data_IF_036392577422
#
_entry.id   IF_036392577422
#
_cell.length_a   1.000
_cell.length_b   1.000
_cell.length_c   1.000
_cell.angle_alpha   90.00
_cell.angle_beta   90.00
_cell.angle_gamma   90.00
#
_symmetry.space_group_name_H-M   'P 1'
#
loop_
_entity.id
_entity.type
_entity.pdbx_description
1 polymer ?
#
# COMPACT_ATOMS: atom_id res chain seq x y z
N UNK A 1 -14.56 -74.52 -7.12
CA UNK A 1 -15.00 -73.02 -8.06
C UNK A 1 -14.21 -72.22 -6.91
N UNK A 2 -12.99 -71.85 -7.79
CA UNK A 2 -12.40 -70.54 -7.28
C UNK A 2 -12.70 -69.23 -8.16
N UNK A 3 -13.27 -68.52 -7.35
CA UNK A 3 -13.38 -66.97 -7.86
C UNK A 3 -11.87 -66.30 -7.68
N UNK A 4 -11.22 -65.72 -8.47
CA UNK A 4 -10.08 -64.99 -8.41
C UNK A 4 -10.66 -63.43 -8.63
N UNK A 5 -10.84 -63.13 -7.52
CA UNK A 5 -11.15 -61.52 -7.57
C UNK A 5 -10.01 -60.36 -8.30
N UNK A 6 -10.06 -60.12 -9.55
CA UNK A 6 -8.58 -58.64 -9.47
C UNK A 6 -9.13 -57.69 -9.21
N UNK A 7 -8.12 -57.37 -8.39
CA UNK A 7 -7.88 -56.10 -7.91
C UNK A 7 -7.22 -55.13 -8.71
N UNK A 8 -8.34 -54.35 -9.07
CA UNK A 8 -8.21 -53.22 -9.99
C UNK A 8 -7.31 -52.07 -8.98
N UNK A 9 -5.94 -51.73 -8.87
CA UNK A 9 -5.40 -50.99 -8.74
C UNK A 9 -5.62 -49.11 -9.39
N UNK A 10 -6.62 -48.75 -8.51
CA UNK A 10 -6.93 -47.25 -8.71
C UNK A 10 -5.51 -46.26 -8.75
N UNK A 11 -4.65 -46.04 -9.66
CA UNK A 11 -3.67 -45.36 -10.19
C UNK A 11 -4.32 -43.78 -9.47
N UNK A 12 -4.54 -43.16 -8.54
CA UNK A 12 -4.94 -41.98 -8.42
C UNK A 12 -3.95 -40.97 -9.20
N UNK A 13 -4.56 -40.34 -9.89
CA UNK A 13 -4.27 -38.88 -10.14
C UNK A 13 -3.78 -37.92 -9.67
N UNK A 14 -2.18 -38.14 -8.97
CA UNK A 14 -1.63 -36.62 -8.74
C UNK A 14 -2.43 -35.42 -9.66
N UNK A 15 -2.76 -34.74 -9.11
CA UNK A 15 -3.31 -33.61 -9.86
C UNK A 15 -2.16 -32.91 -9.36
N UNK A 16 -1.35 -32.33 -10.30
CA UNK A 16 -0.63 -31.37 -10.42
C UNK A 16 -1.48 -30.16 -10.28
N UNK A 17 -1.53 -29.49 -8.56
CA UNK A 17 -1.94 -28.63 -8.38
C UNK A 17 -0.79 -27.69 -8.49
N UNK A 18 -0.91 -26.61 -9.72
CA UNK A 18 0.21 -25.79 -9.99
C UNK A 18 0.18 -24.82 -9.08
N UNK A 19 0.99 -24.83 -7.93
CA UNK A 19 1.02 -23.28 -7.04
C UNK A 19 1.01 -22.31 -7.87
N UNK A 20 0.00 -21.57 -8.02
CA UNK A 20 0.58 -20.13 -8.76
C UNK A 20 1.21 -19.15 -7.50
N UNK A 21 2.76 -19.72 -7.31
CA UNK A 21 3.21 -18.42 -6.28
C UNK A 21 2.06 -17.60 -6.76
N UNK A 22 1.60 -17.01 -5.01
CA UNK A 22 1.58 -16.00 -5.11
C UNK A 22 2.48 -14.68 -5.12
N UNK A 23 2.01 -14.41 -6.04
CA UNK A 23 2.96 -12.70 -5.91
C UNK A 23 3.26 -12.61 -4.56
N UNK A 24 4.74 -11.98 -4.29
CA UNK A 24 5.51 -11.96 -3.21
C UNK A 24 4.44 -11.37 -2.12
N UNK A 25 3.98 -11.76 -0.81
CA UNK A 25 3.35 -11.16 -0.26
C UNK A 25 3.74 -9.80 0.76
N UNK A 26 5.28 -9.96 0.87
CA UNK A 26 6.34 -9.51 1.37
C UNK A 26 7.00 -8.56 0.28
N UNK A 27 6.71 -7.93 -1.16
CA UNK A 27 6.95 -7.22 -2.02
C UNK A 27 6.61 -5.54 -1.01
N UNK A 28 7.54 -5.06 -0.59
CA UNK A 28 7.35 -3.39 -0.17
C UNK A 28 6.27 -2.89 -1.30
N UNK A 29 5.71 -2.22 -0.61
CA UNK A 29 5.04 -1.08 -1.74
C UNK A 29 4.92 0.39 -1.45
N UNK A 30 5.30 1.20 -2.35
CA UNK A 30 5.21 2.75 -2.19
C UNK A 30 4.39 3.24 -3.09
N UNK A 31 2.85 3.98 -2.45
CA UNK A 31 2.14 4.98 -3.12
C UNK A 31 2.94 6.10 -2.71
N UNK A 32 2.90 6.81 -4.29
CA UNK A 32 3.75 8.04 -4.28
C UNK A 32 2.21 9.16 -5.01
N UNK A 33 2.31 10.13 -4.00
CA UNK A 33 1.16 11.31 -4.60
C UNK A 33 1.72 12.14 -4.63
N UNK A 34 1.40 13.17 -5.85
CA UNK A 34 2.22 14.31 -6.16
C UNK A 34 1.03 15.53 -6.00
N UNK A 35 1.46 16.35 -5.16
CA UNK A 35 0.06 17.62 -4.89
C UNK A 35 0.84 18.91 -4.93
N UNK A 36 0.23 19.62 -5.08
CA UNK A 36 -0.14 21.42 -4.89
C UNK A 36 -0.57 22.18 -4.06
N UNK A 37 -0.09 22.43 -2.78
CA UNK A 37 -0.25 22.90 -1.79
C UNK A 37 -0.05 24.82 -1.67
N UNK A 38 -0.69 25.65 -1.54
CA UNK A 38 -0.46 26.59 -0.97
C UNK A 38 0.37 26.82 0.47
N UNK A 39 -0.06 26.33 0.93
CA UNK A 39 1.35 26.30 2.53
C UNK A 39 1.96 25.24 2.58
N UNK A 40 3.13 24.99 2.13
CA UNK A 40 3.97 24.02 1.90
C UNK A 40 4.30 23.63 3.52
N UNK A 41 4.54 24.87 4.44
CA UNK A 41 5.26 24.28 5.40
C UNK A 41 4.11 23.83 6.60
N UNK A 42 2.57 23.68 6.38
CA UNK A 42 1.54 23.99 6.89
C UNK A 42 0.90 22.31 6.38
N UNK A 43 1.43 22.12 4.94
CA UNK A 43 0.90 20.76 4.62
C UNK A 43 1.81 19.90 4.89
N UNK A 44 2.83 20.07 5.45
CA UNK A 44 4.19 19.51 5.75
C UNK A 44 3.75 18.45 6.88
N UNK A 45 3.72 19.57 8.66
CA UNK A 45 2.99 19.39 9.30
C UNK A 45 1.54 18.83 9.70
N UNK A 46 1.03 18.72 8.99
CA UNK A 46 -0.31 18.16 8.89
C UNK A 46 0.13 16.51 8.58
N UNK A 47 0.67 16.16 7.00
CA UNK A 47 1.56 14.84 7.12
C UNK A 47 2.61 14.04 8.15
N UNK A 48 2.75 15.01 8.73
CA UNK A 48 3.90 14.32 10.09
C UNK A 48 2.60 14.19 10.76
N UNK A 49 1.43 15.14 11.74
CA UNK A 49 0.56 14.67 12.17
C UNK A 49 0.05 13.45 11.88
N UNK A 50 -0.39 13.00 10.28
CA UNK A 50 -0.88 11.89 10.34
C UNK A 50 -0.08 10.76 10.40
N UNK A 51 0.95 11.00 10.28
CA UNK A 51 2.38 9.99 10.61
C UNK A 51 2.33 9.05 11.87
N UNK A 52 2.12 10.31 12.79
CA UNK A 52 2.15 10.12 14.68
C UNK A 52 0.76 9.23 14.79
N UNK A 53 -0.29 9.79 13.64
CA UNK A 53 -1.84 9.03 14.44
C UNK A 53 -1.72 7.60 13.80
N UNK A 54 -1.28 7.68 12.44
CA UNK A 54 -1.15 6.02 12.00
C UNK A 54 -0.13 5.27 12.68
N UNK A 55 0.74 5.34 13.68
CA UNK A 55 1.48 5.27 14.37
C UNK A 55 1.30 4.52 15.63
N UNK A 56 -0.18 5.81 16.25
CA UNK A 56 -0.67 5.53 17.62
C UNK A 56 -1.50 4.06 17.25
N UNK A 57 -2.38 4.26 16.18
CA UNK A 57 -3.35 3.11 15.10
C UNK A 57 -2.48 2.01 15.21
N UNK A 58 -1.45 1.78 15.09
CA UNK A 58 -0.65 0.08 14.91
C UNK A 58 -0.79 0.13 13.77
N UNK A 59 -0.47 1.14 12.62
CA UNK A 59 -0.49 0.63 11.40
C UNK A 59 1.43 0.94 11.02
N UNK A 60 1.37 -0.04 10.21
CA UNK A 60 2.90 -0.64 9.64
C UNK A 60 3.08 0.82 8.24
N UNK A 61 3.17 2.06 8.42
CA UNK A 61 3.37 2.80 7.45
C UNK A 61 4.48 3.80 7.88
N UNK A 62 5.13 4.41 6.70
CA UNK A 62 6.19 5.03 6.77
C UNK A 62 5.32 6.61 5.68
N UNK A 63 5.71 7.84 6.17
CA UNK A 63 5.46 8.33 5.32
C UNK A 63 6.65 9.63 4.63
N UNK A 64 7.04 9.89 3.76
CA UNK A 64 7.84 10.64 3.39
C UNK A 64 7.28 11.97 2.95
N UNK A 65 7.96 13.17 2.75
CA UNK A 65 6.97 14.28 1.95
C UNK A 65 8.26 15.05 1.57
N UNK A 66 8.63 15.09 0.03
CA UNK A 66 9.86 15.65 -0.80
C UNK A 66 9.33 16.76 -1.54
N UNK A 67 10.24 17.24 -2.10
CA UNK A 67 9.90 18.55 -3.08
C UNK A 67 10.58 18.04 -4.61
N UNK A 68 9.67 17.72 -5.58
CA UNK A 68 10.41 17.60 -6.61
C UNK A 68 10.94 18.85 -7.69
N UNK A 69 12.40 18.82 -7.77
CA UNK A 69 13.31 19.45 -7.80
C UNK A 69 13.59 19.37 -9.75
N UNK A 70 13.74 18.45 -9.35
CA UNK A 70 13.78 17.86 -11.38
C UNK A 70 12.80 16.72 -11.80
N UNK A 71 11.72 17.17 -11.90
CA UNK A 71 10.63 16.50 -11.67
C UNK A 71 9.78 16.84 -13.35
N UNK A 72 10.52 17.81 -14.50
CA UNK A 72 9.71 18.47 -15.67
C UNK A 72 8.02 19.21 -15.34
N UNK A 73 7.39 18.44 -15.70
CA UNK A 73 6.08 19.24 -15.49
C UNK A 73 5.90 19.38 -14.10
N UNK A 74 5.90 18.29 -13.15
CA UNK A 74 6.07 18.39 -11.43
C UNK A 74 6.80 19.14 -11.01
N UNK A 75 7.86 20.00 -11.59
CA UNK A 75 9.06 20.71 -10.82
C UNK A 75 8.05 21.38 -9.58
N UNK A 76 8.41 21.62 -8.34
CA UNK A 76 7.95 22.38 -7.49
C UNK A 76 6.85 21.69 -6.78
N UNK A 77 6.48 20.60 -7.39
CA UNK A 77 5.10 20.37 -6.20
C UNK A 77 5.76 19.38 -5.30
N UNK A 78 4.65 19.04 -4.29
CA UNK A 78 5.33 18.08 -3.00
C UNK A 78 4.77 16.61 -3.93
N UNK A 79 5.84 15.98 -3.09
CA UNK A 79 5.60 14.36 -3.25
C UNK A 79 5.35 13.58 -1.92
N UNK A 80 4.27 13.20 -1.42
CA UNK A 80 4.09 12.65 -0.37
C UNK A 80 4.17 10.92 -0.64
N UNK A 81 4.94 10.19 -0.19
CA UNK A 81 5.54 8.58 -0.42
C UNK A 81 4.99 7.46 1.06
N UNK A 82 4.22 6.88 0.61
CA UNK A 82 3.35 5.81 1.84
C UNK A 82 4.06 4.72 1.43
N UNK A 83 5.02 4.49 2.23
CA UNK A 83 5.54 2.45 1.90
C UNK A 83 4.94 1.98 3.69
N UNK A 84 4.66 1.13 2.77
CA UNK A 84 4.41 -0.03 3.48
C UNK A 84 4.77 -1.53 3.05
N UNK A 85 4.82 -2.31 4.19
CA UNK A 85 5.41 -4.26 4.13
C UNK A 85 5.02 -4.23 2.96
N UNK A 86 4.02 -4.32 2.15
CA UNK A 86 3.50 -5.42 1.21
C UNK A 86 1.70 -4.29 0.59
N UNK A 87 1.26 -4.98 -0.21
CA UNK A 87 0.21 -4.48 -0.97
C UNK A 87 -1.20 -4.45 0.26
N UNK A 88 -1.08 -5.16 0.79
CA UNK A 88 -2.45 -5.38 1.94
C UNK A 88 -2.15 -4.30 2.98
N UNK A 89 -0.58 -4.14 3.55
CA UNK A 89 -0.55 -2.54 4.25
C UNK A 89 -1.40 -1.48 3.43
N UNK A 90 -1.32 -1.16 2.51
CA UNK A 90 -2.46 -0.52 1.65
C UNK A 90 -3.87 0.10 1.80
N UNK A 91 -4.11 -1.34 1.60
CA UNK A 91 -5.84 -1.48 2.43
C UNK A 91 -5.56 -1.09 3.81
N UNK A 92 -4.45 -1.74 4.94
CA UNK A 92 -4.74 -1.51 5.98
C UNK A 92 -4.44 0.15 6.45
N UNK A 93 -3.89 0.85 5.76
CA UNK A 93 -4.26 2.43 5.79
C UNK A 93 -5.34 3.54 5.11
N UNK A 94 -5.57 2.64 4.71
CA UNK A 94 -6.94 3.34 4.24
C UNK A 94 -8.38 2.71 4.80
N UNK A 95 -8.22 1.36 5.57
CA UNK A 95 -9.23 0.88 6.73
C UNK A 95 -9.28 1.72 7.53
N UNK A 96 -8.11 1.88 8.09
CA UNK A 96 -7.72 2.82 9.48
C UNK A 96 -8.49 4.14 9.55
N UNK A 97 -7.93 4.72 8.39
CA UNK A 97 -8.45 6.30 7.87
C UNK A 97 -9.95 6.16 7.84
N UNK A 98 -10.47 5.47 7.33
CA UNK A 98 -11.81 5.10 7.29
C UNK A 98 -12.06 4.80 8.77
N UNK A 99 -12.45 3.90 9.71
CA UNK A 99 -12.60 3.60 11.03
C UNK A 99 -12.16 4.50 11.66
N UNK A 100 -11.09 4.84 11.67
CA UNK A 100 -10.23 5.44 13.08
C UNK A 100 -11.24 7.41 13.00
N UNK A 101 -11.62 7.58 13.87
CA UNK A 101 -12.52 9.35 14.04
C UNK A 101 -11.27 10.13 14.12
N UNK A 102 -10.57 9.99 14.50
CA UNK A 102 -8.67 11.22 14.56
C UNK A 102 -8.12 11.13 13.25
N UNK A 103 -7.57 9.98 12.52
CA UNK A 103 -7.13 9.95 11.32
C UNK A 103 -8.39 10.02 10.27
N UNK A 104 -9.30 10.11 10.01
CA UNK A 104 -10.69 10.62 9.58
C UNK A 104 -10.93 11.92 9.20
N UNK A 105 -10.62 12.44 10.49
CA UNK A 105 -10.65 13.83 10.73
C UNK A 105 -8.92 14.31 10.05
N UNK A 106 -7.74 14.19 10.10
CA UNK A 106 -6.93 14.35 10.31
C UNK A 106 -7.10 14.26 8.28
N UNK A 107 -7.31 13.50 7.56
CA UNK A 107 -7.05 13.53 5.75
C UNK A 107 -8.32 13.83 5.47
N UNK A 108 -9.28 14.42 6.24
CA UNK A 108 -10.00 15.82 5.79
C UNK A 108 -9.43 16.89 5.87
N UNK A 109 -8.57 17.17 6.62
CA UNK A 109 -8.39 18.39 6.98
C UNK A 109 -6.87 18.76 5.59
N UNK A 110 -6.04 17.32 5.58
CA UNK A 110 -5.26 17.38 4.59
C UNK A 110 -5.83 17.57 3.11
N UNK A 111 -6.66 17.09 2.84
CA UNK A 111 -7.55 17.21 1.52
C UNK A 111 -8.02 18.57 1.12
N UNK A 112 -8.56 19.33 2.07
CA UNK A 112 -8.50 20.60 1.99
C UNK A 112 -7.25 21.81 1.75
N UNK A 113 -6.13 21.13 2.08
CA UNK A 113 -5.02 21.60 1.40
C UNK A 113 -4.11 21.75 0.55
N UNK A 114 -4.78 20.56 -0.13
CA UNK A 114 -4.08 19.93 -1.77
C UNK A 114 -4.65 19.98 -2.68
N UNK A 115 -3.85 19.89 -3.74
CA UNK A 115 -4.95 19.31 -5.45
C UNK A 115 -3.75 18.23 -5.58
N UNK A 116 -4.58 17.04 -5.72
CA UNK A 116 -3.99 15.85 -6.05
C UNK A 116 -3.45 16.16 -7.26
N UNK A 117 -2.22 16.02 -8.12
CA UNK A 117 -2.04 15.72 -9.47
C UNK A 117 -2.06 14.70 -10.06
N UNK A 118 -0.90 13.68 -9.16
CA UNK A 118 -0.90 12.27 -9.52
C UNK A 118 -1.49 11.28 -8.22
N UNK A 119 -1.56 10.23 -8.15
CA UNK A 119 -1.41 9.29 -7.38
C UNK A 119 -0.91 7.54 -7.97
N UNK A 120 0.00 7.29 -7.68
CA UNK A 120 0.61 6.17 -8.03
C UNK A 120 0.99 4.84 -7.32
N UNK A 121 1.21 3.92 -7.63
CA UNK A 121 1.66 2.84 -6.69
C UNK A 121 2.71 1.86 -7.53
N UNK A 122 3.77 1.77 -6.59
CA UNK A 122 5.21 1.02 -6.99
C UNK A 122 5.15 0.17 -5.68
N UNK A 123 5.50 -0.85 -6.94
CA UNK A 123 6.25 -2.42 -5.88
C UNK A 123 7.51 -2.21 -6.15
N UNK A 124 8.29 -2.78 -5.46
CA UNK A 124 9.65 -2.66 -5.31
C UNK A 124 10.06 -4.15 -6.08
N UNK A 125 11.30 -3.81 -6.93
CA UNK A 125 11.90 -5.13 -7.56
C UNK A 125 12.94 -5.89 -7.25
N UNK A 126 13.38 -5.21 -6.35
CA UNK A 126 14.95 -5.24 -5.60
C UNK A 126 15.02 -5.14 -4.15
N UNK A 127 15.99 -5.55 -3.17
CA UNK A 127 15.83 -5.33 -1.95
C UNK A 127 17.20 -4.94 -1.83
#
# INVERSE_FOLDING_TARGET
>A
MRITIISAAFAGILGLVASFAAPAADTAVSRVIVVQTADVPGYVHEVETLQALLKKAGVAATLRVWRATYAGVDAGSIVVIVEVPNLAGIAKVEDAIRTNPDLAAEMKKINTMRKIVSDSLYEALSH
#
